data_IF_625804775713
#
_entry.id   IF_625804775713
#
_cell.length_a   1.000
_cell.length_b   1.000
_cell.length_c   1.000
_cell.angle_alpha   90.00
_cell.angle_beta   90.00
_cell.angle_gamma   90.00
#
_symmetry.space_group_name_H-M   'P 1'
#
loop_
_entity.id
_entity.type
_entity.pdbx_description
1 polymer ?
#
# COMPACT_ATOMS: atom_id res chain seq x y z
N UNK A 1 21.83 20.75 12.26
CA UNK A 1 21.46 19.40 12.38
C UNK A 1 19.78 19.32 12.54
N UNK A 2 19.33 19.73 10.85
CA UNK A 2 18.32 19.33 10.34
C UNK A 2 17.55 17.47 10.11
N UNK A 3 17.10 17.09 10.95
CA UNK A 3 16.58 15.43 10.67
C UNK A 3 15.97 15.46 8.87
N UNK A 4 16.69 14.65 8.23
CA UNK A 4 15.80 14.50 6.87
C UNK A 4 14.31 13.66 7.47
N UNK A 5 13.70 14.60 7.51
CA UNK A 5 11.81 14.26 7.99
C UNK A 5 11.92 13.48 6.73
N UNK A 6 11.79 12.01 6.69
CA UNK A 6 11.36 10.76 5.60
C UNK A 6 9.64 10.97 5.94
N UNK A 7 9.42 11.71 4.83
CA UNK A 7 8.08 11.37 3.71
C UNK A 7 7.42 9.98 3.38
N UNK A 8 6.86 9.66 4.11
CA UNK A 8 6.17 8.13 3.89
C UNK A 8 5.26 8.43 2.72
N UNK A 9 5.53 7.58 1.89
CA UNK A 9 4.64 7.33 0.25
C UNK A 9 3.93 6.33 0.43
N UNK A 10 2.65 5.98 -0.57
CA UNK A 10 1.53 4.89 -0.16
C UNK A 10 1.22 4.79 -1.41
N UNK A 11 0.92 3.44 -1.89
CA UNK A 11 1.32 2.80 -3.32
C UNK A 11 0.12 2.11 -3.60
N UNK A 12 -0.62 1.98 -4.77
CA UNK A 12 -2.15 1.49 -4.69
C UNK A 12 -1.50 1.44 -6.38
N UNK A 13 -1.73 -0.07 -6.76
CA UNK A 13 -1.69 -0.76 -7.82
C UNK A 13 0.10 -0.69 -8.18
N UNK A 14 0.67 -1.83 -8.20
CA UNK A 14 2.46 -1.96 -8.04
C UNK A 14 2.88 -2.74 -9.38
N UNK A 15 1.83 -3.30 -10.19
CA UNK A 15 2.33 -4.06 -11.17
C UNK A 15 3.34 -3.98 -12.26
N UNK A 16 4.10 -2.74 -11.39
CA UNK A 16 5.51 -2.51 -12.19
C UNK A 16 6.29 -2.01 -11.05
N UNK A 17 7.35 -3.04 -10.79
CA UNK A 17 7.68 -2.33 -9.20
C UNK A 17 9.54 -1.79 -9.20
N UNK A 18 10.29 -2.06 -10.11
CA UNK A 18 11.27 -1.12 -10.44
C UNK A 18 10.87 0.43 -10.90
N UNK A 19 9.96 0.54 -11.59
CA UNK A 19 9.05 2.00 -12.10
C UNK A 19 9.35 2.96 -10.90
N UNK A 20 7.83 1.88 -9.57
CA UNK A 20 7.75 2.54 -8.45
C UNK A 20 8.73 2.45 -7.66
N UNK A 21 9.83 2.23 -7.58
CA UNK A 21 11.12 2.10 -6.55
C UNK A 21 12.19 3.85 -7.27
N UNK A 22 12.06 3.66 -8.31
CA UNK A 22 12.89 4.69 -9.25
C UNK A 22 11.90 6.38 -8.53
N UNK A 23 10.62 6.30 -9.18
CA UNK A 23 10.14 7.21 -8.01
C UNK A 23 10.20 7.84 -7.00
N UNK A 24 9.90 6.14 -5.71
CA UNK A 24 10.28 6.65 -4.62
C UNK A 24 11.89 7.35 -4.08
N UNK A 25 12.80 6.90 -4.96
CA UNK A 25 14.49 7.37 -4.80
C UNK A 25 14.23 8.55 -5.39
N UNK A 26 13.51 9.21 -6.68
CA UNK A 26 14.02 10.29 -7.23
C UNK A 26 12.96 11.60 -6.16
N UNK A 27 11.94 11.36 -5.04
CA UNK A 27 11.18 11.99 -4.35
C UNK A 27 11.47 12.02 -3.40
N UNK A 28 12.46 11.76 -2.68
CA UNK A 28 12.98 11.35 -1.53
C UNK A 28 12.41 11.11 -0.77
N UNK A 29 11.24 9.59 -1.02
CA UNK A 29 10.54 9.37 -0.10
C UNK A 29 10.67 7.70 0.61
N UNK A 30 10.31 7.39 1.24
CA UNK A 30 10.16 5.91 1.96
C UNK A 30 8.78 4.97 1.69
N UNK A 31 9.02 3.98 0.82
CA UNK A 31 7.98 2.85 0.63
C UNK A 31 7.79 2.20 1.48
N UNK A 32 7.05 2.40 2.22
CA UNK A 32 6.67 1.44 4.10
C UNK A 32 5.71 0.53 3.94
N UNK A 33 4.41 0.79 3.00
CA UNK A 33 3.34 0.23 3.11
C UNK A 33 2.92 0.25 1.15
N UNK A 34 2.15 -1.27 1.23
CA UNK A 34 1.31 -1.19 -0.32
C UNK A 34 -0.01 -1.51 -0.01
N UNK A 35 -1.04 -0.73 -0.45
CA UNK A 35 -2.14 -1.05 -0.40
C UNK A 35 -2.78 -1.75 -1.76
N UNK A 36 -3.15 -3.21 -1.62
CA UNK A 36 -4.02 -4.24 -2.74
C UNK A 36 -5.13 -4.07 -2.45
N UNK A 37 -5.69 -3.75 -3.90
CA UNK A 37 -7.03 -4.08 -3.76
C UNK A 37 -8.06 -5.38 -3.49
N UNK A 38 -7.27 -5.94 -4.43
CA UNK A 38 -7.91 -7.68 -4.67
C UNK A 38 -6.59 -8.42 -5.05
N UNK A 39 -6.97 -9.28 -5.24
CA UNK A 39 -5.82 -10.66 -5.73
C UNK A 39 -5.90 -10.56 -6.89
N UNK A 40 -6.56 -10.17 -7.92
CA UNK A 40 -5.89 -10.81 -9.04
C UNK A 40 -4.85 -10.29 -9.64
N UNK A 41 -3.88 -11.05 -10.61
CA UNK A 41 -2.38 -10.99 -11.00
C UNK A 41 -2.22 -9.16 -11.24
N UNK A 42 -2.62 -8.76 -11.98
CA UNK A 42 -2.56 -7.35 -12.66
C UNK A 42 -2.58 -6.27 -11.64
N UNK A 43 -2.81 -6.57 -10.45
CA UNK A 43 -3.01 -5.96 -8.72
C UNK A 43 -1.83 -6.30 -8.33
N UNK A 44 -1.82 -7.14 -7.99
CA UNK A 44 -1.19 -7.90 -7.21
C UNK A 44 0.57 -8.67 -7.29
N UNK A 45 1.06 -8.59 -8.47
CA UNK A 45 1.60 -9.59 -9.07
C UNK A 45 3.15 -8.55 -9.07
N UNK A 46 3.44 -7.47 -8.34
CA UNK A 46 4.27 -7.22 -8.27
C UNK A 46 4.91 -7.41 -6.45
N UNK A 47 3.65 -8.10 -5.30
CA UNK A 47 4.29 -7.66 -4.50
C UNK A 47 5.56 -8.48 -3.83
N UNK A 48 5.45 -9.69 -4.29
CA UNK A 48 6.48 -10.35 -4.46
C UNK A 48 7.85 -9.92 -4.18
N UNK A 49 8.02 -9.09 -5.71
CA UNK A 49 9.50 -8.62 -5.46
C UNK A 49 9.96 -7.31 -5.02
N UNK A 50 8.19 -6.48 -4.64
CA UNK A 50 8.74 -5.34 -3.84
C UNK A 50 9.05 -5.56 -2.60
N UNK A 51 8.27 -6.76 -1.74
CA UNK A 51 8.79 -7.50 -0.14
C UNK A 51 10.26 -8.14 -0.57
N UNK A 52 10.87 -8.39 -1.46
CA UNK A 52 12.11 -8.89 -1.45
C UNK A 52 13.14 -7.90 -1.63
N UNK A 53 12.85 -6.48 -2.83
CA UNK A 53 13.80 -5.76 -3.25
C UNK A 53 13.94 -4.60 -1.98
N UNK A 54 12.56 -4.50 -0.78
CA UNK A 54 12.21 -3.79 0.45
C UNK A 54 12.10 -4.59 1.63
N UNK A 55 12.33 -5.22 1.98
CA UNK A 55 12.56 -6.09 3.89
C UNK A 55 11.94 -5.13 4.50
N UNK A 56 10.89 -5.64 4.84
CA UNK A 56 10.06 -4.77 5.38
C UNK A 56 8.48 -4.09 5.18
N UNK A 57 8.90 -3.88 4.15
CA UNK A 57 7.48 -3.33 3.26
C UNK A 57 6.21 -3.89 3.83
N UNK A 58 5.01 -3.82 4.46
CA UNK A 58 4.05 -3.91 4.38
C UNK A 58 3.19 -4.01 3.66
N UNK A 59 2.65 -5.55 2.79
CA UNK A 59 1.71 -6.16 2.15
C UNK A 59 0.43 -6.17 2.37
N UNK A 60 -0.69 -4.77 2.49
CA UNK A 60 -1.52 -5.11 2.80
C UNK A 60 -2.76 -4.92 2.15
N UNK A 61 -4.16 -5.70 2.75
CA UNK A 61 -5.15 -5.92 1.81
C UNK A 61 -6.28 -6.84 2.54
N UNK A 62 -7.45 -7.20 2.27
CA UNK A 62 -8.26 -7.96 2.91
C UNK A 62 -8.59 -8.84 2.05
N UNK A 63 -7.93 -9.91 1.29
CA UNK A 63 -8.02 -11.13 0.94
C UNK A 63 -6.30 -11.78 0.93
N UNK A 64 -6.72 -13.00 1.12
CA UNK A 64 -5.41 -14.23 1.49
C UNK A 64 -4.79 -14.74 0.52
N UNK A 65 -5.66 -14.59 -0.66
CA UNK A 65 -4.93 -14.80 -1.95
C UNK A 65 -3.84 -13.79 -2.43
N UNK A 66 -4.08 -12.66 -1.86
CA UNK A 66 -2.75 -11.56 -2.25
C UNK A 66 -1.41 -11.81 -2.19
N UNK A 67 -0.58 -12.10 -2.99
CA UNK A 67 0.72 -12.41 -2.80
C UNK A 67 1.46 -11.41 -1.91
N UNK A 68 2.35 -11.93 -1.27
CA UNK A 68 3.28 -11.51 0.29
C UNK A 68 2.58 -10.78 0.96
N UNK A 69 0.71 -11.07 1.07
CA UNK A 69 0.48 -9.95 2.09
C UNK A 69 0.80 -10.45 3.65
N UNK A 70 0.79 -9.53 4.06
CA UNK A 70 1.50 -9.28 5.30
C UNK A 70 0.79 -8.81 6.63
N UNK A 71 -0.34 -8.17 6.40
CA UNK A 71 -1.21 -8.25 7.48
C UNK A 71 -2.50 -8.02 6.72
N UNK A 72 -3.72 -8.46 6.96
CA UNK A 72 -5.27 -8.96 7.05
C UNK A 72 -5.96 -6.98 7.14
N UNK A 73 -6.24 -6.47 6.67
CA UNK A 73 -7.70 -5.58 6.86
C UNK A 73 -8.65 -5.72 6.81
N UNK A 74 -9.29 -4.77 8.31
CA UNK A 74 -10.90 -5.02 8.26
C UNK A 74 -11.61 -4.13 7.56
N UNK A 75 -12.72 -4.24 7.36
CA UNK A 75 -13.90 -3.04 7.27
C UNK A 75 -13.52 -2.10 8.16
N UNK A 76 -13.55 -0.90 7.95
CA UNK A 76 -13.55 0.19 8.49
C UNK A 76 -12.53 0.77 9.26
N UNK A 77 -11.22 -0.22 9.13
CA UNK A 77 -10.09 -0.04 9.47
C UNK A 77 -9.27 1.36 8.97
N UNK A 78 -8.75 2.35 10.03
CA UNK A 78 -8.23 3.37 10.12
C UNK A 78 -6.55 3.36 10.30
N UNK A 79 -5.75 3.65 9.02
CA UNK A 79 -4.63 3.16 9.36
C UNK A 79 -3.97 4.85 8.79
N UNK A 80 -2.79 5.16 9.32
CA UNK A 80 -2.04 6.54 8.88
C UNK A 80 -0.81 6.46 8.40
N UNK A 81 -0.26 7.37 7.78
CA UNK A 81 1.06 7.45 7.05
C UNK A 81 1.33 9.20 6.71
N UNK A 82 2.20 9.44 7.79
CA UNK A 82 2.42 10.70 8.33
C UNK A 82 1.14 11.11 8.05
N UNK A 83 0.65 12.54 7.20
CA UNK A 83 0.02 13.57 7.51
C UNK A 83 -1.58 12.56 6.44
N UNK A 84 -1.21 11.58 5.39
CA UNK A 84 -2.42 10.89 5.33
C UNK A 84 -3.08 9.76 6.07
N UNK A 85 -4.38 10.36 5.81
CA UNK A 85 -5.36 8.89 6.98
C UNK A 85 -5.82 8.27 5.68
N UNK A 86 -5.96 6.93 6.19
CA UNK A 86 -6.90 6.08 5.02
C UNK A 86 -7.66 5.25 5.90
N UNK A 87 -9.07 5.20 5.55
CA UNK A 87 -10.42 3.98 5.66
C UNK A 87 -10.34 3.09 4.85
N UNK A 88 -9.97 1.89 5.83
CA UNK A 88 -10.37 0.74 4.58
C UNK A 88 -11.39 0.03 4.45
N UNK A 89 -12.23 -0.04 3.23
CA UNK A 89 -13.54 -0.25 3.07
C UNK A 89 -13.89 -1.82 1.70
N UNK A 90 -14.39 -2.66 3.01
CA UNK A 90 -14.53 -4.03 2.02
C UNK A 90 -15.68 -3.34 1.18
N UNK A 91 -15.54 -3.94 -0.27
CA UNK A 91 -16.19 -3.69 -1.05
C UNK A 91 -16.93 -4.70 -1.84
N UNK A 92 -17.24 -5.59 -1.36
CA UNK A 92 -17.23 -6.89 -2.39
C UNK A 92 -18.09 -6.98 -3.55
N UNK A 93 -17.54 -7.69 -4.72
CA UNK A 93 -18.34 -7.21 -6.21
C UNK A 93 -17.42 -8.41 -6.81
N UNK A 94 -16.85 -7.17 -7.12
CA UNK A 94 -15.69 -7.75 -8.48
C UNK A 94 -14.73 -9.37 -7.95
N UNK A 95 -14.19 -8.93 -6.89
CA UNK A 95 -13.82 -10.16 -5.67
C UNK A 95 -14.58 -9.87 -4.69
N UNK A 96 -14.73 -11.13 -3.62
CA UNK A 96 -15.14 -11.60 -2.59
C UNK A 96 -14.51 -10.58 -1.32
N UNK A 97 -13.43 -10.25 -1.68
CA UNK A 97 -12.03 -9.74 -0.93
C UNK A 97 -11.85 -8.28 -1.03
N UNK A 98 -12.59 -7.92 -2.19
CA UNK A 98 -12.49 -6.55 -2.62
C UNK A 98 -12.61 -5.17 -1.79
N UNK A 99 -11.21 -4.89 -1.41
CA UNK A 99 -11.25 -3.22 -0.72
C UNK A 99 -11.13 -2.02 -1.63
N UNK A 100 -11.20 -1.19 -1.24
CA UNK A 100 -11.41 0.01 -1.56
C UNK A 100 -10.43 1.03 -0.16
N UNK A 101 -9.92 2.21 -1.21
CA UNK A 101 -8.97 2.70 0.25
C UNK A 101 -9.55 4.24 0.29
N UNK A 102 -10.16 4.70 1.59
CA UNK A 102 -10.90 6.60 1.18
C UNK A 102 -9.61 7.35 1.80
N UNK A 103 -8.75 8.11 1.18
CA UNK A 103 -7.74 9.02 1.74
C UNK A 103 -8.06 10.29 1.59
N UNK A 104 -7.33 10.50 3.00
CA UNK A 104 -7.57 12.45 3.82
C UNK A 104 -6.63 12.83 4.03
N UNK A 105 -6.42 14.08 4.00
CA UNK A 105 -5.65 14.88 5.15
C UNK A 105 -6.50 15.57 5.90
N UNK A 106 -6.00 15.93 7.44
CA UNK A 106 -7.19 17.18 7.87
C UNK A 106 -6.69 18.31 7.32
N UNK A 107 -7.57 19.32 7.26
CA UNK A 107 -7.48 20.55 6.65
C UNK A 107 -6.60 21.39 7.44
N UNK A 108 -5.78 22.12 6.63
CA UNK A 108 -5.10 23.09 6.89
C UNK A 108 -5.24 23.93 7.68
#
# INVERSE_FOLDING_TARGET
MEGVGHRDRLCYRHSRPFQLLEIVGREGVSLTAVLTTHHHWDHARGNPELARLRPGLAVLGADERIFSLTRRLAHGEELRFGAIHVRCLLTPGHTAGHMSYFLWEDDC
#
